data_IF_473271953165
#
_entry.id   IF_473271953165
#
_cell.length_a   1.000
_cell.length_b   1.000
_cell.length_c   1.000
_cell.angle_alpha   90.00
_cell.angle_beta   90.00
_cell.angle_gamma   90.00
#
_symmetry.space_group_name_H-M   'P 1'
#
loop_
_entity.id
_entity.type
_entity.pdbx_description
1 polymer ?
#
# COMPACT_ATOMS: atom_id res chain seq x y z
N UNK A 1 3.51 -5.96 -17.16
CA UNK A 1 2.87 -5.24 -15.90
C UNK A 1 1.84 -4.15 -16.14
N UNK A 2 0.93 -3.93 -15.50
CA UNK A 2 0.03 -2.80 -15.71
C UNK A 2 -0.08 -2.31 -14.50
N UNK A 3 0.46 -1.66 -13.92
CA UNK A 3 0.29 -1.02 -12.73
C UNK A 3 -0.45 0.33 -13.04
N UNK A 4 -1.88 0.23 -12.18
CA UNK A 4 -3.33 0.85 -12.52
C UNK A 4 -2.53 2.18 -11.23
N UNK A 5 -2.32 3.33 -11.39
CA UNK A 5 -2.90 4.28 -10.49
C UNK A 5 -3.97 4.87 -9.93
N UNK A 6 -3.90 4.70 -8.41
CA UNK A 6 -4.72 5.69 -7.63
C UNK A 6 -4.69 6.59 -7.28
N UNK A 7 -3.68 6.85 -6.47
CA UNK A 7 -3.01 8.32 -5.81
C UNK A 7 -1.89 8.32 -5.42
N UNK A 8 -1.25 9.89 -5.01
CA UNK A 8 -0.36 9.60 -4.15
C UNK A 8 -0.95 10.91 -3.29
N UNK A 9 -0.32 10.72 -2.29
CA UNK A 9 -0.28 11.94 -1.24
C UNK A 9 -0.19 13.31 -1.55
N UNK A 10 -1.77 13.88 -1.14
CA UNK A 10 -1.99 15.05 -1.45
C UNK A 10 -0.74 16.29 -1.07
N UNK A 11 -0.55 15.64 0.55
CA UNK A 11 0.21 16.62 1.05
C UNK A 11 1.73 16.76 0.79
N UNK A 12 2.10 15.71 -0.15
CA UNK A 12 3.61 16.15 -0.33
C UNK A 12 4.74 17.09 -1.32
N UNK A 13 5.29 18.13 -0.86
CA UNK A 13 6.20 18.84 -1.81
C UNK A 13 7.12 18.48 -2.56
N UNK A 14 7.63 17.24 -3.04
CA UNK A 14 8.43 16.77 -4.14
C UNK A 14 9.08 15.35 -3.70
N UNK A 15 9.73 14.80 -2.48
CA UNK A 15 10.74 13.71 -2.82
C UNK A 15 10.37 12.30 -2.57
N UNK A 16 9.23 12.43 -1.36
CA UNK A 16 8.89 11.18 -0.53
C UNK A 16 7.26 10.85 -0.74
N UNK A 17 6.34 10.35 -1.69
CA UNK A 17 4.79 10.19 -1.75
C UNK A 17 4.39 8.85 -1.65
N UNK A 18 3.82 8.93 -0.35
CA UNK A 18 3.08 7.26 -0.38
C UNK A 18 1.86 7.46 -1.23
N UNK A 19 2.03 6.37 -1.99
CA UNK A 19 1.56 6.25 -3.28
C UNK A 19 0.63 4.28 -3.51
N UNK A 20 -0.76 4.22 -3.79
CA UNK A 20 -1.17 3.31 -4.33
C UNK A 20 -1.23 2.61 -5.91
N UNK A 21 -1.36 2.21 -5.90
CA UNK A 21 -1.54 1.37 -7.40
C UNK A 21 -2.26 0.24 -7.45
N UNK A 22 -2.69 -0.61 -8.37
CA UNK A 22 -3.30 -2.22 -8.43
C UNK A 22 -2.99 -2.79 -9.40
N UNK A 23 -1.99 -4.00 -9.50
CA UNK A 23 -1.40 -4.60 -10.51
C UNK A 23 -2.69 -5.74 -11.23
N UNK A 24 -2.79 -4.84 -12.98
CA UNK A 24 -3.94 -5.29 -13.75
C UNK A 24 -3.43 -6.88 -13.56
N UNK A 25 -2.56 -7.53 -13.19
CA UNK A 25 -2.54 -8.64 -13.88
C UNK A 25 -2.99 -10.10 -12.86
N UNK A 26 -3.08 -9.51 -11.63
CA UNK A 26 -3.35 -10.20 -10.51
C UNK A 26 -4.43 -9.55 -9.37
N UNK A 27 -4.71 -8.39 -9.73
CA UNK A 27 -5.26 -7.39 -8.53
C UNK A 27 -4.76 -7.05 -7.60
N UNK A 28 -3.27 -7.62 -6.94
CA UNK A 28 -3.04 -7.04 -6.24
C UNK A 28 -2.53 -5.90 -5.66
N UNK A 29 -2.70 -5.25 -4.70
CA UNK A 29 -2.80 -4.22 -3.78
C UNK A 29 -1.14 -3.62 -4.06
N UNK A 30 -0.41 -2.73 -4.65
CA UNK A 30 0.95 -2.12 -4.38
C UNK A 30 1.14 -1.10 -3.70
N UNK A 31 1.85 -0.75 -2.58
CA UNK A 31 2.14 0.27 -2.11
C UNK A 31 3.30 1.02 -1.85
N UNK A 32 3.59 1.96 -1.90
CA UNK A 32 4.58 3.02 -1.76
C UNK A 32 4.39 3.71 -0.42
N UNK A 33 5.32 3.65 0.71
CA UNK A 33 5.20 4.15 1.96
C UNK A 33 6.55 4.65 2.34
N UNK A 34 6.66 4.84 3.91
CA UNK A 34 7.76 5.63 4.74
C UNK A 34 7.98 4.02 5.34
N UNK A 35 9.26 3.69 5.17
CA UNK A 35 9.17 2.68 6.91
C UNK A 35 9.19 2.95 8.31
N UNK A 36 8.65 2.12 8.85
CA UNK A 36 8.27 2.64 10.20
C UNK A 36 9.03 2.28 11.08
N UNK A 37 9.72 3.07 12.37
CA UNK A 37 10.27 2.57 13.41
C UNK A 37 10.65 1.06 14.16
N UNK A 38 11.74 0.72 14.89
CA UNK A 38 11.72 -0.28 15.04
C UNK A 38 10.40 -0.54 16.00
N UNK A 39 10.16 0.34 17.18
CA UNK A 39 8.67 -0.15 18.15
C UNK A 39 7.47 -0.19 17.26
N UNK A 40 7.59 0.37 16.53
CA UNK A 40 6.11 0.28 15.63
C UNK A 40 5.99 -1.35 14.73
N UNK A 41 7.68 -1.59 14.37
CA UNK A 41 8.05 -3.00 13.40
C UNK A 41 7.68 -4.02 14.67
N UNK A 42 8.51 -4.02 16.09
CA UNK A 42 8.38 -5.02 16.91
C UNK A 42 6.65 -4.88 17.26
N UNK A 43 5.98 -4.45 17.55
CA UNK A 43 4.27 -4.71 17.88
C UNK A 43 4.12 -5.35 16.97
N UNK A 44 4.12 -5.06 15.12
CA UNK A 44 3.40 -5.52 14.36
C UNK A 44 4.65 -7.36 14.21
N UNK A 45 5.46 -7.22 15.17
CA UNK A 45 5.39 -8.70 15.10
C UNK A 45 5.07 -9.28 16.23
N UNK A 46 4.13 -8.75 16.87
CA UNK A 46 3.44 -9.82 17.99
C UNK A 46 2.41 -10.54 17.32
N UNK A 47 1.67 -9.95 16.33
CA UNK A 47 0.75 -10.76 15.24
C UNK A 47 1.66 -11.78 15.06
N UNK A 48 2.54 -11.92 13.80
CA UNK A 48 3.28 -12.69 13.00
C UNK A 48 4.85 -12.65 12.78
N UNK A 49 5.58 -13.22 12.22
CA UNK A 49 6.65 -13.18 11.76
C UNK A 49 6.91 -12.33 10.58
N UNK A 50 7.66 -11.49 10.92
CA UNK A 50 7.50 -10.28 9.37
C UNK A 50 9.51 -11.09 9.19
N UNK A 51 9.32 -11.80 8.24
CA UNK A 51 10.93 -12.54 7.02
C UNK A 51 11.63 -11.03 6.31
N UNK A 52 12.41 -11.39 5.84
CA UNK A 52 13.59 -10.31 5.16
C UNK A 52 13.25 -9.80 3.91
N UNK A 53 11.76 -10.73 3.52
CA UNK A 53 11.08 -10.54 2.01
C UNK A 53 9.63 -9.39 2.39
N UNK A 54 9.36 -9.35 3.67
CA UNK A 54 8.01 -8.95 4.28
C UNK A 54 8.74 -7.21 4.45
N UNK A 55 7.96 -6.08 4.41
CA UNK A 55 8.32 -4.97 4.92
C UNK A 55 6.97 -4.26 5.72
N UNK A 56 7.14 -3.74 7.09
CA UNK A 56 6.17 -2.75 7.81
C UNK A 56 6.54 -1.62 7.04
N UNK A 57 5.22 -1.02 6.44
CA UNK A 57 4.98 0.40 5.75
C UNK A 57 4.45 1.14 6.47
N UNK A 58 4.31 2.46 6.98
CA UNK A 58 3.87 3.58 7.54
C UNK A 58 3.00 4.31 6.09
N UNK A 59 1.22 4.27 6.23
CA UNK A 59 1.10 5.15 4.96
C UNK A 59 -0.22 6.22 5.50
N UNK A 60 -0.03 7.13 5.35
CA UNK A 60 -0.65 8.60 6.47
C UNK A 60 -2.39 8.10 6.20
N UNK A 61 -2.75 8.20 7.20
CA UNK A 61 -4.79 8.36 6.90
C UNK A 61 -4.95 9.18 5.95
N UNK A 62 -4.21 10.21 5.38
CA UNK A 62 -5.05 10.57 4.37
C UNK A 62 -5.28 10.00 3.25
N UNK A 63 -4.67 8.67 2.97
CA UNK A 63 -4.54 8.00 1.97
C UNK A 63 -5.63 7.48 1.94
N UNK A 64 -6.48 7.18 2.49
CA UNK A 64 -7.51 6.17 3.09
C UNK A 64 -8.84 6.31 1.80
N UNK A 65 -8.78 7.27 1.09
CA UNK A 65 -9.82 7.27 0.43
C UNK A 65 -9.41 6.96 -0.96
N UNK A 66 -8.09 7.27 -1.12
CA UNK A 66 -7.60 6.52 -2.52
C UNK A 66 -7.51 5.33 -2.49
N UNK A 67 -7.13 4.48 -1.29
CA UNK A 67 -7.16 3.48 -1.08
C UNK A 67 -8.18 2.80 -1.10
N UNK A 68 -9.42 3.20 -0.42
CA UNK A 68 -10.20 2.18 -1.01
C UNK A 68 -11.03 2.60 -2.03
N UNK A 69 -10.67 3.28 -3.18
CA UNK A 69 -10.90 3.40 -4.53
C UNK A 69 -10.12 2.16 -5.24
N UNK A 70 -9.22 1.78 -4.41
CA UNK A 70 -7.89 1.19 -5.26
C UNK A 70 -8.20 -0.29 -4.37
N UNK A 71 -8.52 -0.65 -3.22
CA UNK A 71 -9.30 -1.73 -3.19
C UNK A 71 -11.09 -1.92 -3.79
N UNK A 72 -11.86 -1.36 -4.26
CA UNK A 72 -12.96 -1.10 -5.01
C UNK A 72 -12.66 -2.25 -6.50
N UNK A 73 -11.84 -1.50 -7.08
CA UNK A 73 -10.95 -1.80 -8.67
C UNK A 73 -10.28 -3.34 -8.03
N UNK A 74 -9.25 -3.53 -6.90
CA UNK A 74 -8.97 -4.93 -6.96
C UNK A 74 -9.71 -5.89 -6.88
N UNK A 75 -11.41 -5.84 -6.04
CA UNK A 75 -12.08 -6.71 -5.98
C UNK A 75 -13.24 -7.04 -7.02
N UNK A 76 -13.45 -5.98 -7.96
CA UNK A 76 -13.53 -6.18 -9.30
C UNK A 76 -13.15 -6.93 -10.41
N UNK A 77 -11.63 -6.61 -10.37
CA UNK A 77 -10.69 -7.86 -10.90
C UNK A 77 -10.63 -9.10 -10.60
N UNK A 78 -10.63 -9.63 -9.38
CA UNK A 78 -10.30 -10.74 -8.48
C UNK A 78 -11.43 -11.27 -8.76
N UNK A 79 -12.84 -10.95 -9.02
CA UNK A 79 -14.33 -11.22 -9.17
C UNK A 79 -14.36 -11.56 -10.45
N UNK A 80 -13.36 -11.03 -11.40
CA UNK A 80 -13.47 -11.50 -12.99
C UNK A 80 -12.30 -12.67 -13.71
N UNK A 81 -11.36 -13.20 -12.97
CA UNK A 81 -10.26 -14.04 -12.91
C UNK A 81 -10.52 -15.57 -12.68
#
# INVERSE_FOLDING_TARGET
MALLFFGKDPNTNGDDCPTVWVDGKNADLVFQGWKTDGETEDECRTVGHIPDTEAVIRIPARMVPLIRKACDEAEQRSAVQ
#
